data_IF_651867209897
#
_entry.id   IF_651867209897
#
_cell.length_a   1.000
_cell.length_b   1.000
_cell.length_c   1.000
_cell.angle_alpha   90.00
_cell.angle_beta   90.00
_cell.angle_gamma   90.00
#
_symmetry.space_group_name_H-M   'P 1'
#
loop_
_entity.id
_entity.type
_entity.pdbx_description
1 polymer ?
#
# COMPACT_ATOMS: atom_id res chain seq x y z
N UNK A 1 -44.09 -36.74 47.43
CA UNK A 1 -42.48 -36.24 47.69
C UNK A 1 -42.77 -35.10 46.45
N UNK A 2 -43.62 -34.32 46.70
CA UNK A 2 -43.15 -33.18 45.35
C UNK A 2 -42.34 -32.45 45.35
N UNK A 3 -42.47 -32.44 43.75
CA UNK A 3 -41.25 -31.28 42.95
C UNK A 3 -42.03 -29.88 43.03
N UNK A 4 -41.34 -28.79 43.41
CA UNK A 4 -42.04 -27.45 43.92
C UNK A 4 -41.82 -26.77 42.07
N UNK A 5 -43.25 -26.54 42.03
CA UNK A 5 -43.79 -25.86 40.61
C UNK A 5 -43.04 -24.40 40.08
N UNK A 6 -41.44 -24.94 39.90
CA UNK A 6 -40.63 -24.03 39.08
C UNK A 6 -41.09 -24.49 37.68
N UNK A 7 -41.45 -22.95 37.26
CA UNK A 7 -41.42 -23.41 35.39
C UNK A 7 -40.08 -23.10 34.89
N UNK A 8 -39.63 -24.45 34.13
CA UNK A 8 -38.77 -24.24 33.45
C UNK A 8 -39.41 -23.67 31.86
N UNK A 9 -38.59 -22.92 31.52
CA UNK A 9 -38.93 -22.72 30.48
C UNK A 9 -37.62 -22.67 28.90
N UNK A 10 -38.20 -23.23 28.83
CA UNK A 10 -37.37 -24.41 27.35
C UNK A 10 -38.04 -23.86 26.02
N UNK A 11 -36.78 -23.99 25.32
CA UNK A 11 -37.07 -23.56 23.93
C UNK A 11 -37.85 -25.38 23.42
N UNK A 12 -39.04 -25.17 22.02
CA UNK A 12 -39.47 -26.19 21.62
C UNK A 12 -38.23 -27.02 21.29
N UNK A 13 -38.50 -28.38 21.89
CA UNK A 13 -37.56 -29.79 21.16
C UNK A 13 -36.46 -29.35 21.58
N UNK A 14 -35.54 -28.75 22.31
CA UNK A 14 -34.19 -28.76 22.76
C UNK A 14 -34.19 -29.37 24.04
N UNK A 15 -35.03 -29.62 25.11
CA UNK A 15 -34.80 -30.48 26.03
C UNK A 15 -36.27 -30.70 26.51
N UNK A 16 -35.88 -31.58 27.61
CA UNK A 16 -36.78 -31.89 28.36
C UNK A 16 -36.95 -30.98 30.13
N UNK A 17 -38.07 -30.55 30.38
CA UNK A 17 -37.76 -30.16 31.90
C UNK A 17 -38.46 -31.46 33.22
N UNK A 18 -37.54 -31.32 34.14
CA UNK A 18 -37.58 -32.14 35.10
C UNK A 18 -37.33 -31.50 36.63
N UNK A 19 -38.56 -31.50 37.25
CA UNK A 19 -38.64 -30.96 38.68
C UNK A 19 -38.02 -29.58 38.98
N UNK A 20 -38.26 -28.64 37.70
CA UNK A 20 -37.42 -27.04 37.91
C UNK A 20 -36.49 -26.80 37.12
N UNK A 21 -35.51 -28.40 37.06
CA UNK A 21 -34.38 -28.11 36.32
C UNK A 21 -34.69 -28.60 34.72
N UNK A 22 -33.58 -27.69 33.90
CA UNK A 22 -33.56 -28.00 32.57
C UNK A 22 -32.64 -29.07 31.81
N UNK A 23 -33.28 -30.06 31.35
CA UNK A 23 -32.44 -31.02 30.65
C UNK A 23 -32.33 -31.29 29.14
N UNK A 24 -31.04 -30.36 28.43
CA UNK A 24 -31.01 -30.25 27.01
C UNK A 24 -30.37 -31.91 26.27
N UNK A 25 -31.31 -31.59 24.87
CA UNK A 25 -30.90 -32.59 24.42
C UNK A 25 -29.31 -32.13 23.77
N UNK A 26 -28.90 -33.38 23.30
CA UNK A 26 -27.81 -33.85 22.73
C UNK A 26 -27.61 -32.47 21.40
N UNK A 27 -26.27 -31.60 21.81
CA UNK A 27 -26.63 -30.79 20.59
C UNK A 27 -26.95 -29.61 21.18
N UNK A 28 -27.92 -29.33 22.28
CA UNK A 28 -27.84 -28.03 23.14
C UNK A 28 -27.51 -27.92 24.76
N UNK A 29 -27.05 -26.33 24.49
CA UNK A 29 -26.53 -26.32 26.01
C UNK A 29 -27.52 -24.53 26.85
N UNK A 30 -27.02 -24.97 27.69
CA UNK A 30 -27.70 -23.41 28.77
C UNK A 30 -28.98 -23.33 29.37
N UNK A 31 -29.09 -22.67 30.26
CA UNK A 31 -30.10 -22.77 31.41
C UNK A 31 -31.57 -22.67 30.74
N UNK A 32 -32.19 -22.36 29.54
CA UNK A 32 -33.45 -22.96 28.71
C UNK A 32 -33.05 -24.10 27.81
N UNK A 33 -31.57 -24.18 27.06
CA UNK A 33 -30.93 -25.32 26.12
C UNK A 33 -31.38 -24.55 25.25
N UNK A 34 -31.04 -23.37 24.89
CA UNK A 34 -31.37 -22.50 23.62
C UNK A 34 -30.18 -22.04 23.42
N UNK A 35 -29.04 -22.81 23.10
CA UNK A 35 -27.81 -22.67 22.94
C UNK A 35 -27.42 -23.89 21.31
N UNK A 36 -27.43 -23.87 20.92
CA UNK A 36 -26.76 -25.23 19.96
C UNK A 36 -25.15 -24.92 20.42
N UNK A 37 -24.91 -26.92 20.51
CA UNK A 37 -23.01 -26.72 20.09
C UNK A 37 -22.66 -26.92 18.94
N UNK A 38 -23.67 -26.39 17.62
CA UNK A 38 -23.25 -27.41 16.75
C UNK A 38 -22.18 -25.83 16.05
N UNK A 39 -21.22 -26.33 15.44
CA UNK A 39 -20.03 -25.22 14.92
C UNK A 39 -19.85 -25.07 13.89
N UNK A 40 -20.66 -26.09 13.13
CA UNK A 40 -20.66 -26.36 11.46
C UNK A 40 -20.93 -24.69 10.52
N UNK A 41 -22.04 -24.10 11.06
CA UNK A 41 -21.60 -22.31 10.50
C UNK A 41 -20.69 -21.29 10.89
N UNK A 42 -19.84 -22.14 12.25
CA UNK A 42 -18.63 -20.65 12.68
C UNK A 42 -17.83 -21.12 12.16
N UNK A 43 -17.47 -21.80 10.93
CA UNK A 43 -16.03 -22.63 10.05
C UNK A 43 -16.29 -22.00 8.91
N UNK A 44 -15.01 -20.69 8.37
CA UNK A 44 -15.09 -19.86 7.19
C UNK A 44 -14.76 -20.71 6.25
N UNK A 45 -14.22 -20.88 4.74
CA UNK A 45 -14.07 -20.90 4.14
C UNK A 45 -12.61 -21.68 4.29
N UNK A 46 -11.72 -21.02 4.50
CA UNK A 46 -10.18 -21.37 4.75
C UNK A 46 -10.32 -22.35 6.44
N UNK A 47 -11.17 -22.96 6.65
CA UNK A 47 -11.07 -24.06 7.72
C UNK A 47 -11.21 -23.23 8.97
N UNK A 48 -10.97 -22.21 9.14
CA UNK A 48 -10.87 -21.55 10.44
C UNK A 48 -11.73 -21.22 11.34
N UNK A 49 -12.16 -21.64 12.32
CA UNK A 49 -13.41 -21.07 13.39
C UNK A 49 -13.52 -19.70 13.43
N UNK A 50 -14.61 -18.47 13.08
CA UNK A 50 -14.76 -17.35 13.22
C UNK A 50 -12.96 -16.61 12.43
N UNK A 51 -12.74 -17.14 10.90
CA UNK A 51 -11.64 -16.97 10.58
C UNK A 51 -10.61 -16.58 11.32
N UNK A 52 -10.58 -17.16 12.70
CA UNK A 52 -9.54 -16.85 13.71
C UNK A 52 -9.40 -15.25 15.15
N UNK A 53 -11.16 -14.65 14.18
CA UNK A 53 -11.13 -13.57 14.87
C UNK A 53 -12.04 -13.23 15.91
N UNK A 54 -12.43 -14.15 16.29
CA UNK A 54 -13.88 -14.54 17.02
C UNK A 54 -13.53 -16.04 18.07
N UNK A 55 -15.01 -15.95 18.42
CA UNK A 55 -15.49 -17.41 19.37
C UNK A 55 -16.60 -17.88 18.40
N UNK A 56 -16.85 -18.82 18.64
CA UNK A 56 -18.28 -19.41 18.03
C UNK A 56 -19.04 -19.75 19.42
N UNK A 57 -19.87 -18.43 19.43
CA UNK A 57 -21.20 -18.98 20.69
C UNK A 57 -22.61 -19.28 19.56
N UNK A 58 -23.39 -20.37 20.08
CA UNK A 58 -24.47 -20.76 19.99
C UNK A 58 -24.41 -21.26 18.45
N UNK A 59 -23.80 -21.21 17.88
CA UNK A 59 -23.55 -21.75 16.41
C UNK A 59 -23.35 -20.01 15.54
N UNK A 60 -23.36 -18.94 15.99
CA UNK A 60 -22.50 -17.86 15.63
C UNK A 60 -21.87 -17.40 16.31
N UNK A 61 -20.61 -16.73 15.35
CA UNK A 61 -19.38 -16.08 15.42
C UNK A 61 -19.36 -14.81 16.06
N UNK A 62 -18.98 -14.59 17.54
CA UNK A 62 -18.73 -13.19 18.14
C UNK A 62 -17.48 -12.95 17.85
N UNK A 63 -17.46 -12.12 16.73
CA UNK A 63 -16.12 -10.91 16.24
C UNK A 63 -15.02 -10.20 17.52
N UNK A 64 -14.26 -11.14 18.34
CA UNK A 64 -13.02 -10.21 19.29
C UNK A 64 -12.94 -9.27 18.80
N UNK A 65 -12.19 -9.39 17.55
CA UNK A 65 -11.35 -8.61 16.80
C UNK A 65 -11.70 -6.60 16.40
N UNK A 66 -11.08 -6.25 16.60
CA UNK A 66 -11.56 -4.78 16.48
C UNK A 66 -11.78 -4.60 14.92
N UNK A 67 -13.30 -3.83 14.44
CA UNK A 67 -13.26 -3.58 13.03
C UNK A 67 -13.46 -5.01 12.22
N UNK A 68 -13.37 -6.27 12.94
CA UNK A 68 -14.04 -7.51 12.46
C UNK A 68 -15.45 -7.86 11.75
N UNK A 69 -15.89 -8.20 10.91
CA UNK A 69 -17.21 -8.40 11.17
C UNK A 69 -17.65 -9.03 9.76
N UNK A 70 -19.10 -10.03 10.06
CA UNK A 70 -19.11 -11.00 8.77
C UNK A 70 -19.59 -11.97 9.58
N UNK A 71 -20.44 -12.79 9.15
CA UNK A 71 -20.85 -14.74 9.49
C UNK A 71 -19.79 -15.21 10.37
N UNK A 72 -18.83 -15.33 10.11
CA UNK A 72 -18.18 -15.73 10.45
C UNK A 72 -16.58 -14.96 10.52
N UNK A 73 -16.47 -13.52 10.78
CA UNK A 73 -15.16 -12.59 11.12
C UNK A 73 -14.28 -12.43 9.99
N UNK A 74 -15.08 -12.66 8.38
CA UNK A 74 -14.22 -12.86 7.98
C UNK A 74 -13.52 -11.54 7.06
N UNK A 75 -14.48 -10.27 7.09
CA UNK A 75 -14.49 -9.16 7.06
C UNK A 75 -14.14 -8.03 7.49
N UNK A 76 -12.81 -7.88 7.69
CA UNK A 76 -11.87 -6.76 8.25
C UNK A 76 -10.98 -6.00 8.03
N UNK A 77 -11.77 -4.60 7.20
CA UNK A 77 -11.14 -3.42 7.04
C UNK A 77 -9.77 -2.78 7.42
N UNK A 78 -9.63 -2.82 8.88
CA UNK A 78 -9.04 -2.46 9.76
C UNK A 78 -7.35 -2.89 10.08
N UNK A 79 -7.58 -4.55 9.56
CA UNK A 79 -6.21 -5.86 9.78
C UNK A 79 -5.43 -5.67 9.30
N UNK A 80 -4.30 -5.49 9.69
CA UNK A 80 -3.04 -5.81 8.08
C UNK A 80 -3.25 -6.54 7.34
N UNK A 81 -3.78 -8.04 7.40
CA UNK A 81 -3.42 -9.18 6.97
C UNK A 81 -4.36 -8.97 5.28
N UNK A 82 -4.89 -8.08 5.01
CA UNK A 82 -5.68 -7.43 4.12
C UNK A 82 -4.66 -7.03 3.16
N UNK A 83 -3.74 -5.75 3.25
CA UNK A 83 -3.14 -5.54 2.71
C UNK A 83 -1.74 -6.31 2.15
N UNK A 84 -0.98 -6.98 2.81
CA UNK A 84 -0.16 -7.76 3.30
C UNK A 84 -0.86 -9.44 2.15
N UNK A 85 -1.77 -9.31 2.17
CA UNK A 85 -2.35 -10.50 1.32
C UNK A 85 -2.71 -9.74 -0.37
N UNK A 86 -2.96 -8.83 -0.36
CA UNK A 86 -3.38 -8.24 -1.74
C UNK A 86 -2.07 -7.85 -2.27
N UNK A 87 -0.82 -7.22 -1.40
CA UNK A 87 0.28 -6.78 -1.46
C UNK A 87 1.16 -7.96 -2.76
N UNK A 88 0.90 -9.30 -1.93
CA UNK A 88 1.83 -10.00 -2.70
C UNK A 88 0.95 -10.54 -4.14
N UNK A 89 -0.20 -10.40 -4.13
CA UNK A 89 -1.02 -10.18 -5.66
C UNK A 89 -0.49 -9.54 -6.84
N UNK A 90 -0.26 -8.14 -6.37
CA UNK A 90 -0.12 -7.30 -6.51
C UNK A 90 1.43 -7.26 -7.33
N UNK A 91 2.57 -7.65 -6.34
CA UNK A 91 3.83 -7.90 -6.92
C UNK A 91 3.84 -8.85 -7.38
N UNK A 92 2.93 -10.03 -7.70
CA UNK A 92 3.44 -11.17 -8.85
C UNK A 92 2.51 -11.07 -10.19
N UNK A 93 1.38 -10.05 -10.17
CA UNK A 93 0.88 -9.72 -10.99
C UNK A 93 1.43 -8.55 -12.21
N UNK A 94 1.94 -7.68 -11.15
CA UNK A 94 2.21 -6.48 -11.92
C UNK A 94 3.63 -6.49 -11.55
N UNK A 95 4.60 -6.77 -10.98
CA UNK A 95 6.06 -6.86 -10.75
C UNK A 95 7.21 -8.35 -10.90
N UNK A 96 6.19 -9.32 -11.44
CA UNK A 96 6.19 -10.77 -11.37
C UNK A 96 6.98 -11.13 -10.55
N UNK A 97 7.16 -10.51 -9.35
CA UNK A 97 8.31 -10.43 -8.25
C UNK A 97 6.81 -10.76 -6.54
N UNK A 98 7.93 -11.18 -5.43
CA UNK A 98 7.12 -11.31 -4.26
C UNK A 98 7.05 -12.99 -4.13
N UNK A 99 6.47 -13.06 -2.88
CA UNK A 99 7.06 -14.40 -2.14
C UNK A 99 5.69 -15.64 -2.23
N UNK A 100 5.34 -15.33 -3.62
CA UNK A 100 4.95 -16.88 -4.46
C UNK A 100 6.40 -17.64 -5.03
N UNK A 101 6.09 -18.66 -4.51
CA UNK A 101 7.07 -19.85 -4.95
C UNK A 101 6.89 -19.90 -6.70
N UNK A 102 5.61 -20.42 -7.47
CA UNK A 102 5.45 -20.33 -8.58
C UNK A 102 4.49 -19.52 -8.89
N UNK A 103 3.97 -19.37 -10.27
CA UNK A 103 3.56 -18.46 -11.09
C UNK A 103 2.65 -18.91 -11.42
N UNK A 104 1.50 -19.89 -11.16
CA UNK A 104 0.49 -20.58 -11.62
C UNK A 104 -0.46 -20.59 -9.85
N UNK A 105 0.64 -20.83 -9.16
CA UNK A 105 -0.23 -20.84 -7.54
C UNK A 105 -1.06 -18.83 -7.80
N UNK A 106 -0.29 -18.01 -8.06
CA UNK A 106 -0.16 -16.47 -8.01
C UNK A 106 -1.63 -16.88 -8.80
N UNK A 107 -1.86 -17.23 -9.89
CA UNK A 107 -3.04 -16.91 -11.00
C UNK A 107 -4.26 -17.79 -10.73
N UNK A 108 -3.96 -18.34 -9.65
CA UNK A 108 -5.48 -19.03 -8.95
C UNK A 108 -5.58 -18.40 -7.86
N UNK A 109 -4.68 -17.91 -6.67
CA UNK A 109 -5.22 -17.09 -5.68
C UNK A 109 -5.68 -16.01 -6.15
N UNK A 110 -5.01 -14.80 -6.96
CA UNK A 110 -4.93 -13.66 -7.41
C UNK A 110 -6.05 -13.23 -8.94
N UNK A 111 -7.58 -13.60 -8.21
CA UNK A 111 -8.77 -13.73 -8.86
C UNK A 111 -9.57 -11.80 -9.20
N UNK A 112 -8.38 -10.89 -7.85
CA UNK A 112 -9.26 -9.16 -7.98
C UNK A 112 -8.57 -9.11 -9.23
N UNK A 113 -9.39 -8.03 -9.89
CA UNK A 113 -9.17 -7.05 -10.44
C UNK A 113 -8.47 -5.60 -10.56
N UNK A 114 -7.07 -5.97 -11.00
CA UNK A 114 -6.22 -5.16 -10.81
C UNK A 114 -6.07 -4.21 -11.63
N UNK A 115 -6.04 -2.55 -11.26
CA UNK A 115 -6.07 -1.29 -12.14
C UNK A 115 -5.07 -0.45 -11.57
N UNK A 116 -4.36 0.03 -12.47
CA UNK A 116 -2.84 0.54 -12.42
C UNK A 116 -3.30 1.89 -12.82
N UNK A 117 -3.05 3.04 -12.32
CA UNK A 117 -3.57 3.98 -12.28
C UNK A 117 -1.86 4.92 -12.20
N UNK A 118 -1.88 6.39 -12.63
CA UNK A 118 -0.71 6.99 -12.36
C UNK A 118 -0.70 8.03 -11.20
N UNK A 119 -1.96 8.27 -10.40
CA UNK A 119 -2.38 9.11 -9.43
C UNK A 119 -3.39 8.27 -8.43
N UNK A 120 -3.19 7.98 -7.37
CA UNK A 120 -4.08 7.34 -6.81
C UNK A 120 -5.10 8.45 -5.96
N UNK A 121 -6.29 8.04 -6.16
CA UNK A 121 -6.85 8.81 -4.81
C UNK A 121 -7.36 8.05 -4.03
N UNK A 122 -7.03 9.06 -2.74
CA UNK A 122 -6.93 8.69 -1.18
C UNK A 122 -7.97 9.12 -0.35
N UNK A 123 -9.05 9.94 -0.97
CA UNK A 123 -10.25 10.39 -0.28
C UNK A 123 -11.18 9.42 -0.39
N UNK A 124 -11.19 8.79 -1.26
CA UNK A 124 -12.35 7.64 -1.25
C UNK A 124 -12.83 6.62 0.56
N UNK A 125 -13.85 7.08 1.05
CA UNK A 125 -13.91 6.61 3.05
C UNK A 125 -14.51 5.36 2.21
N UNK A 126 -14.62 4.33 1.34
CA UNK A 126 -14.71 3.20 1.30
C UNK A 126 -13.67 2.33 0.61
N UNK A 127 -12.42 2.68 0.59
CA UNK A 127 -11.25 2.16 -0.06
C UNK A 127 -10.43 2.00 0.90
N UNK A 128 -9.50 1.23 1.09
CA UNK A 128 -8.59 1.02 1.96
C UNK A 128 -7.18 1.35 1.53
N UNK A 129 -6.39 2.11 2.03
CA UNK A 129 -5.10 2.65 1.44
C UNK A 129 -4.09 1.75 2.12
N UNK A 130 -3.46 1.54 1.20
CA UNK A 130 -2.34 -0.09 1.81
C UNK A 130 -1.10 1.08 0.91
N UNK A 131 0.00 1.12 1.69
CA UNK A 131 2.04 1.55 1.53
C UNK A 131 2.76 0.52 2.22
N UNK A 132 3.41 0.52 0.99
CA UNK A 132 4.43 -0.78 1.31
C UNK A 132 6.09 -0.23 0.97
N UNK A 133 7.39 -0.67 1.32
CA UNK A 133 7.96 -0.18 0.66
C UNK A 133 8.82 -1.67 0.04
N UNK A 134 9.50 -0.88 -1.52
CA UNK A 134 9.90 -2.08 -2.41
C UNK A 134 11.41 -1.95 -2.22
N UNK A 135 12.22 -2.98 -2.89
CA UNK A 135 13.84 -3.14 -2.46
C UNK A 135 14.71 -2.09 -3.18
N UNK A 136 13.86 -1.24 -3.71
CA UNK A 136 15.05 -0.02 -4.60
C UNK A 136 14.03 1.18 -3.46
N UNK A 137 13.94 0.96 -2.05
CA UNK A 137 13.99 2.18 -1.31
C UNK A 137 12.27 2.78 -2.12
N UNK A 138 11.90 2.44 -2.67
CA UNK A 138 10.42 3.18 -3.18
C UNK A 138 9.42 3.14 -2.58
N UNK A 139 8.66 3.75 -2.50
CA UNK A 139 6.99 3.36 -2.10
C UNK A 139 5.89 3.28 -2.84
N UNK A 140 5.63 2.02 -3.07
CA UNK A 140 4.40 1.34 -3.27
C UNK A 140 2.96 1.15 -2.76
N UNK A 141 2.24 2.24 -3.44
CA UNK A 141 0.87 2.45 -2.63
C UNK A 141 -0.33 2.06 -3.74
N UNK A 142 -1.29 1.71 -2.75
CA UNK A 142 -2.48 0.99 -3.53
C UNK A 142 -3.53 0.80 -2.86
N UNK A 143 -5.03 1.06 -3.26
CA UNK A 143 -5.81 1.12 -2.68
C UNK A 143 -7.15 -0.41 -2.76
N UNK A 144 -8.18 -1.02 -2.18
CA UNK A 144 -8.93 -1.96 -2.42
C UNK A 144 -10.20 -1.56 -1.94
N UNK A 145 -11.16 -1.76 -2.23
CA UNK A 145 -12.76 -2.10 -2.27
C UNK A 145 -13.01 -2.84 -2.32
N UNK A 146 -14.23 -3.41 -2.02
CA UNK A 146 -14.74 -4.43 -1.93
C UNK A 146 -16.57 -4.06 -2.57
N UNK A 147 -16.69 -4.56 -3.28
CA UNK A 147 -18.17 -4.36 -3.87
C UNK A 147 -18.88 -5.29 -3.34
N UNK A 148 -20.33 -5.02 -3.01
CA UNK A 148 -21.33 -5.89 -2.65
C UNK A 148 -21.71 -7.18 -2.57
N UNK A 149 -21.15 -7.49 -4.40
CA UNK A 149 -20.95 -9.10 -4.52
C UNK A 149 -19.92 -9.86 -4.31
N UNK A 150 -19.00 -9.29 -3.15
CA UNK A 150 -17.87 -9.88 -2.60
C UNK A 150 -16.44 -9.74 -3.64
N UNK A 151 -16.82 -9.13 -4.71
CA UNK A 151 -15.45 -9.10 -5.64
C UNK A 151 -14.93 -7.87 -5.04
N UNK A 152 -13.64 -7.78 -5.07
CA UNK A 152 -12.72 -7.14 -4.73
C UNK A 152 -11.85 -6.07 -6.06
N UNK A 153 -12.13 -4.96 -5.58
CA UNK A 153 -11.45 -3.97 -6.97
C UNK A 153 -9.80 -3.13 -6.13
N UNK A 154 -8.67 -3.58 -6.83
CA UNK A 154 -7.24 -3.07 -6.40
C UNK A 154 -7.02 -1.94 -7.19
N UNK A 155 -6.79 -0.95 -6.85
CA UNK A 155 -6.14 0.08 -7.61
C UNK A 155 -4.71 0.06 -7.21
N UNK A 156 -4.00 0.15 -7.83
CA UNK A 156 -2.52 0.51 -7.75
C UNK A 156 -1.60 1.43 -8.41
N UNK A 157 -0.83 2.06 -7.75
CA UNK A 157 -0.01 3.01 -8.99
C UNK A 157 0.89 2.23 -9.72
N UNK A 158 0.96 3.00 -10.95
CA UNK A 158 2.03 1.91 -12.08
C UNK A 158 3.31 1.88 -11.80
N UNK A 159 3.92 3.46 -11.30
CA UNK A 159 5.10 3.45 -10.65
C UNK A 159 5.90 3.39 -9.66
N UNK A 160 6.37 2.89 -8.78
CA UNK A 160 6.07 3.33 -7.23
C UNK A 160 7.00 5.05 -7.06
N UNK A 161 6.43 5.51 -6.19
CA UNK A 161 7.09 6.35 -5.55
C UNK A 161 8.64 6.54 -4.65
N UNK A 162 9.28 6.32 -5.82
CA UNK A 162 10.70 6.76 -5.53
C UNK A 162 11.04 7.97 -5.12
N UNK A 163 11.65 8.34 -3.73
CA UNK A 163 12.51 9.68 -3.69
C UNK A 163 13.51 9.78 -5.04
N UNK A 164 13.63 10.90 -5.40
CA UNK A 164 14.53 11.30 -6.76
C UNK A 164 16.13 11.70 -5.37
N UNK A 165 16.64 9.99 -5.71
CA UNK A 165 17.60 10.30 -5.22
C UNK A 165 18.63 11.21 -6.53
N UNK A 166 19.22 12.60 -6.27
CA UNK A 166 19.33 13.53 -7.20
C UNK A 166 20.49 12.92 -7.85
N UNK A 167 20.41 12.37 -9.16
CA UNK A 167 21.53 12.04 -10.09
C UNK A 167 22.71 12.42 -10.01
N UNK A 168 23.48 11.39 -9.25
CA UNK A 168 25.50 12.79 -9.08
C UNK A 168 26.01 12.81 -9.95
N UNK A 169 25.79 11.99 -11.25
CA UNK A 169 25.98 12.44 -12.39
C UNK A 169 25.56 13.62 -12.76
N UNK A 170 24.56 13.92 -13.01
CA UNK A 170 23.87 14.96 -13.19
C UNK A 170 23.84 16.43 -12.44
N UNK A 171 24.58 16.20 -11.28
CA UNK A 171 25.08 17.27 -10.84
C UNK A 171 26.54 17.59 -10.71
N UNK A 172 27.25 16.43 -10.78
CA UNK A 172 28.53 16.59 -11.35
C UNK A 172 28.68 17.67 -12.63
N UNK A 173 28.11 17.13 -13.69
CA UNK A 173 27.71 17.56 -15.14
C UNK A 173 27.80 19.28 -15.16
N UNK A 174 26.59 19.27 -14.67
CA UNK A 174 26.43 20.57 -14.26
C UNK A 174 27.61 21.97 -13.57
N UNK A 175 27.78 21.44 -12.44
CA UNK A 175 28.55 21.92 -11.85
C UNK A 175 30.23 22.32 -12.64
N UNK A 176 30.49 20.99 -13.07
CA UNK A 176 31.54 21.10 -14.14
C UNK A 176 31.91 21.73 -15.08
N UNK A 177 30.57 21.43 -16.13
CA UNK A 177 30.21 22.22 -17.11
C UNK A 177 30.03 23.96 -16.52
N UNK A 178 29.51 24.56 -15.83
CA UNK A 178 29.74 25.55 -15.70
C UNK A 178 31.35 26.51 -15.34
N UNK A 179 32.00 25.51 -14.72
CA UNK A 179 33.05 26.13 -14.38
C UNK A 179 33.96 26.28 -15.15
N UNK A 180 33.92 25.28 -16.66
CA UNK A 180 34.43 25.32 -17.83
C UNK A 180 34.21 26.55 -18.41
N UNK A 181 32.84 26.69 -18.18
CA UNK A 181 32.07 27.73 -19.08
C UNK A 181 32.50 29.56 -19.03
N UNK A 182 32.70 29.43 -17.44
CA UNK A 182 33.48 30.69 -16.54
C UNK A 182 34.29 30.95 -17.03
N UNK A 183 35.19 30.19 -17.02
CA UNK A 183 36.71 30.05 -17.53
C UNK A 183 36.96 30.57 -18.74
N UNK A 184 36.14 29.95 -19.78
CA UNK A 184 36.08 30.47 -20.81
C UNK A 184 35.65 31.84 -21.34
N UNK A 185 34.34 32.38 -20.77
CA UNK A 185 34.23 33.48 -20.47
C UNK A 185 34.82 34.59 -20.26
N UNK A 186 35.83 34.16 -18.77
CA UNK A 186 37.07 34.67 -18.37
C UNK A 186 38.38 34.92 -19.55
N UNK A 187 39.00 33.69 -20.00
CA UNK A 187 39.87 34.17 -21.15
C UNK A 187 38.91 34.84 -22.22
N UNK A 188 37.90 34.53 -22.81
CA UNK A 188 37.57 35.46 -23.98
C UNK A 188 37.71 36.93 -23.41
N UNK A 189 37.06 37.24 -22.36
CA UNK A 189 37.32 39.14 -22.19
C UNK A 189 38.56 39.49 -21.79
N UNK A 190 39.50 38.44 -21.30
CA UNK A 190 41.00 39.05 -20.84
C UNK A 190 41.76 38.84 -22.36
N UNK A 191 41.39 38.12 -23.71
CA UNK A 191 41.59 38.35 -24.99
C UNK A 191 40.90 39.57 -25.22
N UNK A 192 39.72 39.56 -25.48
CA UNK A 192 39.04 40.71 -26.03
C UNK A 192 40.00 41.93 -25.09
N UNK A 193 40.46 42.75 -24.17
CA UNK A 193 40.78 43.84 -23.33
C UNK A 193 42.66 43.28 -23.74
N UNK A 194 43.23 42.58 -23.58
CA UNK A 194 44.61 42.39 -24.64
C UNK A 194 44.22 42.79 -25.93
N UNK A 195 43.47 42.63 -26.59
CA UNK A 195 43.35 42.69 -28.06
C UNK A 195 42.99 44.28 -28.25
N UNK A 196 41.71 44.65 -27.33
CA UNK A 196 41.44 46.02 -27.75
C UNK A 196 42.94 47.21 -27.55
N UNK A 197 43.92 46.79 -26.15
CA UNK A 197 44.64 47.61 -25.80
C UNK A 197 45.90 47.45 -26.42
N UNK A 198 46.30 46.35 -27.58
CA UNK A 198 47.39 46.30 -28.11
C UNK A 198 47.17 46.82 -29.66
N UNK A 199 45.70 47.12 -29.71
CA UNK A 199 44.98 47.54 -30.89
C UNK A 199 45.44 49.08 -30.91
N UNK A 200 44.70 50.06 -29.64
CA UNK A 200 45.31 50.95 -28.71
C UNK A 200 46.34 51.41 -28.62
N UNK A 201 47.34 50.71 -28.20
CA UNK A 201 49.25 51.10 -28.52
C UNK A 201 49.39 51.31 -30.08
N UNK A 202 49.11 50.11 -30.55
CA UNK A 202 49.47 50.21 -32.12
C UNK A 202 49.31 51.52 -32.80
N UNK A 203 47.94 52.02 -32.52
CA UNK A 203 47.24 53.28 -33.47
C UNK A 203 48.09 54.42 -32.80
N UNK A 204 48.45 54.25 -31.53
CA UNK A 204 49.42 55.32 -30.79
C UNK A 204 50.92 55.67 -31.79
N UNK A 205 51.27 54.39 -31.77
CA UNK A 205 52.33 54.17 -32.44
C UNK A 205 52.23 54.72 -33.50
N UNK A 206 51.46 54.13 -34.72
CA UNK A 206 51.46 54.73 -35.85
C UNK A 206 51.57 56.38 -36.08
N UNK A 207 50.65 57.04 -35.09
CA UNK A 207 50.61 58.60 -35.06
C UNK A 207 51.90 58.82 -34.32
N UNK A 208 53.17 58.82 -34.12
CA UNK A 208 54.37 58.94 -33.78
C UNK A 208 54.75 58.79 -34.58
N UNK A 209 54.66 58.01 -35.40
CA UNK A 209 55.96 57.44 -36.68
C UNK A 209 55.57 58.33 -37.78
N UNK A 210 54.19 58.37 -38.23
CA UNK A 210 53.46 59.49 -39.14
C UNK A 210 54.52 61.03 -38.58
N UNK A 211 54.05 61.45 -37.91
CA UNK A 211 54.63 62.54 -37.31
C UNK A 211 56.01 63.01 -37.54
N UNK A 212 56.75 61.50 -36.70
CA UNK A 212 58.24 61.88 -36.75
C UNK A 212 58.65 62.08 -38.42
N UNK A 213 58.07 61.44 -39.53
CA UNK A 213 58.09 61.32 -40.97
C UNK A 213 58.05 62.50 -41.90
N UNK A 214 57.39 63.55 -40.78
CA UNK A 214 57.37 65.17 -41.81
C UNK A 214 58.16 66.03 -40.69
N UNK A 215 59.15 65.55 -40.20
CA UNK A 215 60.24 66.59 -39.77
C UNK A 215 61.74 66.46 -39.97
N UNK A 216 61.79 65.72 -41.01
CA UNK A 216 62.94 65.61 -41.57
C UNK A 216 62.78 66.43 -42.93
#
# INVERSE_FOLDING_TARGET
>A
FGCSRASCFLSPGHGECHCGECKCHAGYVGDNCNCSTETSSCISDDGQMCSGRGSCVCGRCQCTEPGSFGDTCEKCPTCPDACDTKRKCIECRLFNSGGFTDNQTCQRLCKDEIITVETLNTDDRNAVLCLYKTDDNCVMKFTYSEHTSGQSILTALKEPECGTGTNVLMVLLAVVGSILLVGVVLLAAWKLVITVHDLREFSRFQSARSRARYEM
#
